data_IF_680205483289
#
_entry.id   IF_680205483289
#
_cell.length_a   1.000
_cell.length_b   1.000
_cell.length_c   1.000
_cell.angle_alpha   90.00
_cell.angle_beta   90.00
_cell.angle_gamma   90.00
#
_symmetry.space_group_name_H-M   'P 1'
#
loop_
_entity.id
_entity.type
_entity.pdbx_description
1 polymer ?
#
# COMPACT_ATOMS: atom_id res chain seq x y z
N UNK A 1 -43.38 -71.66 35.05
CA UNK A 1 -43.66 -69.85 35.67
C UNK A 1 -42.41 -69.32 35.39
N UNK A 2 -41.77 -68.25 34.02
CA UNK A 2 -40.67 -68.10 33.74
C UNK A 2 -40.78 -66.45 34.47
N UNK A 3 -39.85 -66.21 35.17
CA UNK A 3 -39.56 -65.13 35.91
C UNK A 3 -38.69 -64.42 34.89
N UNK A 4 -38.82 -62.57 34.53
CA UNK A 4 -38.58 -62.22 33.78
C UNK A 4 -37.22 -61.55 33.94
N UNK A 5 -35.90 -61.47 33.03
CA UNK A 5 -34.92 -61.05 33.03
C UNK A 5 -34.28 -59.35 34.07
N UNK A 6 -33.51 -60.11 34.34
CA UNK A 6 -32.53 -59.07 35.25
C UNK A 6 -32.06 -58.24 34.14
N UNK A 7 -32.65 -56.57 34.83
CA UNK A 7 -31.81 -55.74 34.31
C UNK A 7 -30.35 -54.83 34.88
N UNK A 8 -29.24 -55.85 34.24
CA UNK A 8 -28.12 -54.75 34.57
C UNK A 8 -28.09 -53.72 33.33
N UNK A 9 -27.83 -52.31 33.70
CA UNK A 9 -27.25 -51.41 32.58
C UNK A 9 -26.44 -50.51 33.96
N UNK A 10 -25.42 -50.10 32.88
CA UNK A 10 -24.06 -49.40 33.43
C UNK A 10 -24.95 -47.90 33.51
N UNK A 11 -24.20 -47.14 33.84
CA UNK A 11 -24.00 -45.97 33.71
C UNK A 11 -23.40 -45.24 32.71
N UNK A 12 -23.81 -44.29 31.70
CA UNK A 12 -23.07 -44.05 30.14
C UNK A 12 -23.10 -42.54 30.81
N UNK A 13 -21.63 -41.99 30.37
CA UNK A 13 -20.60 -41.25 30.05
C UNK A 13 -21.16 -39.29 30.13
N UNK A 14 -20.59 -39.17 31.07
CA UNK A 14 -20.18 -37.70 30.81
C UNK A 14 -19.49 -37.30 29.46
N UNK A 15 -19.43 -36.40 28.58
CA UNK A 15 -18.95 -35.36 27.70
C UNK A 15 -19.93 -34.24 27.48
N UNK A 16 -19.55 -33.37 28.01
CA UNK A 16 -19.27 -32.09 27.31
C UNK A 16 -19.94 -31.66 26.08
N UNK A 17 -20.83 -30.99 25.84
CA UNK A 17 -21.24 -30.65 24.52
C UNK A 17 -20.27 -29.02 24.53
N UNK A 18 -19.43 -29.12 24.21
CA UNK A 18 -18.94 -27.77 24.26
C UNK A 18 -18.12 -27.75 22.77
N UNK A 19 -17.58 -26.40 22.07
CA UNK A 19 -17.08 -26.42 21.10
C UNK A 19 -17.00 -26.97 19.31
N UNK A 20 -18.10 -26.70 19.37
CA UNK A 20 -17.91 -26.63 17.90
C UNK A 20 -18.56 -25.19 16.74
N UNK A 21 -17.56 -24.10 17.26
CA UNK A 21 -17.05 -22.89 16.72
C UNK A 21 -15.75 -22.96 16.35
N UNK A 22 -15.54 -22.53 15.16
CA UNK A 22 -13.70 -21.91 15.32
C UNK A 22 -13.11 -22.75 14.28
N UNK A 23 -13.08 -23.42 13.25
CA UNK A 23 -12.09 -24.07 12.68
C UNK A 23 -12.05 -23.26 11.17
N UNK A 24 -13.28 -22.69 10.43
CA UNK A 24 -13.59 -21.92 9.49
C UNK A 24 -13.39 -20.33 9.41
N UNK A 25 -12.45 -19.92 10.64
CA UNK A 25 -12.81 -18.40 10.83
C UNK A 25 -11.20 -18.05 10.12
N UNK A 26 -10.27 -19.15 9.99
CA UNK A 26 -8.63 -18.61 10.25
C UNK A 26 -8.42 -18.64 8.51
N UNK A 27 -8.37 -19.05 8.05
CA UNK A 27 -8.37 -18.81 6.52
C UNK A 27 -8.76 -18.21 5.85
N UNK A 28 -9.89 -17.46 6.16
CA UNK A 28 -10.49 -16.42 6.10
C UNK A 28 -10.28 -15.03 5.62
N UNK A 29 -8.92 -14.80 7.48
CA UNK A 29 -8.73 -13.69 7.40
C UNK A 29 -7.15 -13.60 7.03
N UNK A 30 -6.78 -14.55 6.67
CA UNK A 30 -5.69 -14.83 5.69
C UNK A 30 -5.39 -14.30 4.12
N UNK A 31 -6.71 -14.49 3.35
CA UNK A 31 -6.51 -13.63 2.47
C UNK A 31 -7.17 -12.42 2.04
N UNK A 32 -7.28 -11.90 3.14
CA UNK A 32 -7.60 -10.83 3.41
C UNK A 32 -7.06 -9.48 3.74
N UNK A 33 -6.04 -10.45 4.54
CA UNK A 33 -4.58 -9.39 4.71
C UNK A 33 -3.40 -9.15 3.40
N UNK A 34 -3.54 -10.64 2.75
CA UNK A 34 -2.58 -10.40 0.89
C UNK A 34 -3.44 -9.10 0.70
N UNK A 35 -4.42 -9.19 0.06
CA UNK A 35 -5.23 -8.50 -1.14
C UNK A 35 -5.33 -6.97 0.24
N UNK A 36 -5.35 -6.65 0.79
CA UNK A 36 -5.06 -5.50 1.62
C UNK A 36 -3.45 -4.68 1.28
N UNK A 37 -2.40 -5.61 1.68
CA UNK A 37 -1.21 -5.27 1.24
C UNK A 37 -1.24 -4.99 -0.57
N UNK A 38 -1.81 -5.76 -1.28
CA UNK A 38 -1.39 -5.38 -2.54
C UNK A 38 -2.38 -4.22 -3.19
N UNK A 39 -3.63 -3.95 -2.50
CA UNK A 39 -4.25 -2.44 -3.02
C UNK A 39 -3.41 -1.79 -2.68
N UNK A 40 -2.88 -1.53 -1.26
CA UNK A 40 -2.03 -0.26 -1.01
C UNK A 40 -0.72 -0.04 -1.50
N UNK A 41 0.13 -1.07 -1.89
CA UNK A 41 1.12 -0.44 -2.97
C UNK A 41 0.99 -0.35 -4.03
N UNK A 42 -0.17 -1.13 -4.70
CA UNK A 42 -0.86 -0.43 -6.20
C UNK A 42 -1.61 0.85 -5.71
N UNK A 43 -2.20 1.46 -5.29
CA UNK A 43 -2.35 2.84 -4.72
C UNK A 43 -1.04 3.95 -5.00
N UNK A 44 -0.34 3.45 -4.09
CA UNK A 44 1.31 3.99 -4.20
C UNK A 44 1.77 4.47 -5.29
N UNK A 45 1.82 3.03 -5.75
CA UNK A 45 2.34 2.85 -7.73
C UNK A 45 1.44 4.26 -8.69
N UNK A 46 0.41 4.27 -8.06
CA UNK A 46 -0.37 4.83 -9.37
C UNK A 46 -0.06 6.53 -9.29
N UNK A 47 -0.40 6.70 -7.46
CA UNK A 47 0.74 7.75 -7.03
C UNK A 47 1.97 8.63 -7.53
N UNK A 48 2.70 7.30 -7.49
CA UNK A 48 4.38 8.17 -8.15
C UNK A 48 4.14 8.26 -9.88
N UNK A 49 3.43 6.93 -10.24
CA UNK A 49 3.49 7.42 -11.78
C UNK A 49 2.59 8.94 -12.49
N UNK A 50 2.04 9.24 -11.53
CA UNK A 50 1.12 10.51 -11.80
C UNK A 50 2.15 11.67 -11.49
N UNK A 51 2.51 11.37 -9.95
CA UNK A 51 3.90 12.38 -9.95
C UNK A 51 4.69 12.80 -11.00
N UNK A 52 5.15 11.39 -11.46
CA UNK A 52 6.78 11.30 -12.48
C UNK A 52 5.93 12.24 -14.31
N UNK A 53 4.62 11.97 -14.26
CA UNK A 53 3.57 12.18 -15.51
C UNK A 53 3.90 13.96 -15.22
N UNK A 54 3.56 14.31 -14.27
CA UNK A 54 3.24 15.87 -14.07
C UNK A 54 4.90 16.72 -14.34
N UNK A 55 5.62 15.52 -13.66
CA UNK A 55 7.16 16.22 -13.50
C UNK A 55 7.78 16.58 -15.18
N UNK A 56 7.32 15.26 -15.85
CA UNK A 56 7.56 15.27 -17.01
C UNK A 56 6.66 16.82 -17.83
N UNK A 57 5.21 16.91 -17.52
CA UNK A 57 5.07 18.13 -18.26
C UNK A 57 5.50 19.54 -17.89
N UNK A 58 6.11 19.28 -16.75
CA UNK A 58 6.84 20.83 -16.08
C UNK A 58 8.22 20.89 -16.79
N UNK A 59 8.80 19.83 -16.55
CA UNK A 59 10.44 19.78 -16.91
C UNK A 59 10.14 19.81 -18.41
N UNK A 60 10.89 21.13 -18.91
CA UNK A 60 11.56 21.45 -20.75
C UNK A 60 11.99 20.27 -21.17
N UNK A 61 11.93 19.47 -22.15
CA UNK A 61 12.30 18.30 -22.62
C UNK A 61 12.05 17.33 -21.86
N UNK A 62 11.47 16.98 -20.78
CA UNK A 62 11.09 15.92 -19.54
C UNK A 62 9.79 14.88 -20.38
N UNK A 63 9.04 15.28 -21.15
CA UNK A 63 8.27 13.84 -21.80
C UNK A 63 8.80 13.05 -22.53
N UNK A 64 9.65 12.83 -22.82
CA UNK A 64 10.52 11.74 -23.84
C UNK A 64 11.51 11.15 -23.16
N UNK A 65 12.15 11.88 -21.42
CA UNK A 65 12.52 11.04 -20.50
C UNK A 65 12.17 10.13 -19.61
N UNK A 66 12.84 9.02 -19.42
CA UNK A 66 12.69 7.89 -18.69
C UNK A 66 12.94 8.54 -17.33
N UNK A 67 12.20 8.07 -16.28
CA UNK A 67 12.17 8.51 -14.81
C UNK A 67 13.77 8.26 -14.27
N UNK A 68 14.42 7.60 -14.39
CA UNK A 68 15.46 8.20 -13.60
C UNK A 68 16.57 9.30 -14.37
N UNK A 69 16.68 9.19 -16.02
CA UNK A 69 16.99 10.23 -16.48
C UNK A 69 15.88 11.80 -16.05
N UNK A 70 15.06 12.20 -15.91
CA UNK A 70 13.94 12.72 -15.55
C UNK A 70 14.35 13.40 -14.28
N UNK A 71 14.66 12.42 -13.39
CA UNK A 71 15.39 13.62 -12.06
C UNK A 71 16.40 13.90 -12.29
N UNK A 72 17.49 13.44 -12.99
CA UNK A 72 18.58 13.76 -13.19
C UNK A 72 18.59 15.74 -13.92
N UNK A 73 17.64 15.42 -15.33
CA UNK A 73 17.38 16.51 -15.82
C UNK A 73 16.95 17.29 -15.16
N UNK A 74 15.98 17.54 -14.32
CA UNK A 74 15.09 17.89 -13.27
C UNK A 74 15.86 18.89 -12.66
N UNK A 75 17.19 18.32 -11.55
CA UNK A 75 18.31 18.90 -10.62
C UNK A 75 18.75 19.67 -11.84
N UNK A 76 19.21 19.46 -13.01
CA UNK A 76 19.91 20.54 -13.79
C UNK A 76 18.83 21.67 -14.17
N UNK A 77 17.94 21.53 -13.98
CA UNK A 77 16.53 22.66 -14.55
C UNK A 77 16.38 23.52 -13.34
N UNK A 78 16.03 22.98 -12.14
CA UNK A 78 16.37 23.60 -10.86
C UNK A 78 17.50 24.38 -10.78
N UNK A 79 18.85 23.98 -10.83
CA UNK A 79 20.01 24.63 -10.95
C UNK A 79 19.88 25.63 -11.80
N UNK A 80 19.64 25.73 -12.66
CA UNK A 80 19.74 26.64 -13.96
C UNK A 80 18.53 27.78 -13.64
N UNK A 81 17.57 27.37 -13.02
CA UNK A 81 16.43 28.42 -12.88
C UNK A 81 16.98 29.67 -11.45
N UNK A 82 17.32 28.90 -10.54
CA UNK A 82 17.81 29.18 -9.60
C UNK A 82 19.14 29.97 -10.23
N UNK A 83 19.86 29.48 -10.77
CA UNK A 83 21.06 30.60 -11.31
C UNK A 83 20.49 32.47 -12.14
N UNK A 84 19.03 31.66 -13.00
CA UNK A 84 18.50 32.96 -12.97
C UNK A 84 18.01 34.07 -12.43
N UNK A 85 17.15 33.22 -11.72
CA UNK A 85 16.39 33.97 -10.62
C UNK A 85 17.34 34.92 -9.63
N UNK A 86 18.72 34.47 -9.46
CA UNK A 86 19.71 35.14 -8.69
C UNK A 86 19.96 36.20 -9.14
N UNK A 87 20.64 36.10 -10.51
CA UNK A 87 21.14 36.92 -11.42
C UNK A 87 20.06 38.63 -11.60
N UNK A 88 18.96 38.08 -11.85
CA UNK A 88 17.72 38.95 -11.90
C UNK A 88 18.00 39.77 -11.02
N UNK A 89 17.79 39.26 -9.91
CA UNK A 89 17.27 39.65 -8.53
C UNK A 89 18.50 40.87 -7.84
N UNK A 90 19.80 40.28 -8.45
CA UNK A 90 21.05 41.22 -8.11
C UNK A 90 20.84 41.92 -9.13
N UNK A 91 20.92 42.10 -10.31
CA UNK A 91 20.42 43.14 -11.08
C UNK A 91 18.94 43.95 -10.72
N UNK A 92 18.07 43.29 -10.57
CA UNK A 92 16.56 44.35 -9.95
C UNK A 92 17.38 45.16 -8.78
N UNK A 93 18.50 45.09 -7.89
CA UNK A 93 18.76 45.97 -6.69
C UNK A 93 19.67 46.91 -7.18
N UNK A 94 20.30 46.62 -8.52
CA UNK A 94 21.31 48.04 -9.00
C UNK A 94 20.44 49.08 -9.96
N UNK A 95 19.38 48.42 -10.72
CA UNK A 95 18.42 49.26 -11.44
C UNK A 95 16.74 50.02 -10.35
N UNK A 96 16.53 49.00 -9.49
CA UNK A 96 15.41 49.51 -8.67
C UNK A 96 15.85 49.78 -7.30
N UNK A 97 16.48 50.80 -6.64
CA UNK A 97 17.49 51.13 -5.64
C UNK A 97 16.24 50.99 -4.37
#
# INVERSE_FOLDING_TARGET
MLPLMDRRRLPVARRQSEASAGRNGALRNAGRRVIRGGRERHAVSVSVRRKVRELQRLVPGGRQLPAAQLFLHTADYIFHLSLKVQVLRALSKFYMP
#
